data_IF_975251221148
#
_entry.id   IF_975251221148
#
_cell.length_a   1.000
_cell.length_b   1.000
_cell.length_c   1.000
_cell.angle_alpha   90.00
_cell.angle_beta   90.00
_cell.angle_gamma   90.00
#
_symmetry.space_group_name_H-M   'P 1'
#
loop_
_entity.id
_entity.type
_entity.pdbx_description
1 polymer ?
#
# COMPACT_ATOMS: atom_id res chain seq x y z
N UNK A 1 17.23 17.84 -21.80
CA UNK A 1 17.00 17.52 -20.38
C UNK A 1 16.69 16.20 -20.83
N UNK A 2 16.75 15.55 -21.54
CA UNK A 2 16.30 14.10 -22.17
C UNK A 2 17.39 12.74 -21.15
N UNK A 3 17.88 12.80 -20.16
CA UNK A 3 19.42 12.13 -20.29
C UNK A 3 19.09 11.25 -19.26
N UNK A 4 18.21 10.70 -18.76
CA UNK A 4 18.10 9.24 -18.35
C UNK A 4 17.99 8.36 -18.58
N UNK A 5 18.85 7.54 -18.86
CA UNK A 5 18.72 5.84 -19.39
C UNK A 5 17.25 5.10 -19.19
N UNK A 6 16.77 4.74 -19.72
CA UNK A 6 15.15 3.32 -19.58
C UNK A 6 16.16 2.52 -18.66
N UNK A 7 17.20 1.93 -18.24
CA UNK A 7 18.03 1.21 -17.27
C UNK A 7 18.99 1.83 -16.42
N UNK A 8 18.86 2.93 -16.09
CA UNK A 8 19.51 3.86 -14.91
C UNK A 8 18.66 3.38 -13.60
N UNK A 9 17.05 2.99 -13.91
CA UNK A 9 16.18 2.79 -12.83
C UNK A 9 15.69 1.72 -13.36
N UNK A 10 14.79 1.06 -12.24
CA UNK A 10 13.81 -0.19 -12.79
C UNK A 10 12.92 0.41 -13.71
N UNK A 11 12.54 1.76 -13.42
CA UNK A 11 11.46 2.49 -14.25
C UNK A 11 11.32 3.19 -15.61
N UNK A 12 10.71 2.32 -16.62
CA UNK A 12 11.83 2.32 -17.89
C UNK A 12 11.07 3.18 -18.40
N UNK A 13 10.13 4.09 -18.23
CA UNK A 13 9.26 5.35 -19.05
C UNK A 13 10.12 6.88 -19.03
N UNK A 14 11.16 6.54 -20.14
CA UNK A 14 12.36 7.49 -20.29
C UNK A 14 11.57 8.32 -21.99
N UNK A 15 13.01 8.76 -22.46
CA UNK A 15 13.09 9.29 -23.83
C UNK A 15 11.74 8.24 -25.10
N UNK A 16 10.84 9.24 -25.56
CA UNK A 16 9.81 8.73 -26.91
C UNK A 16 8.66 8.43 -26.12
N UNK A 17 8.58 8.46 -24.50
CA UNK A 17 7.14 8.68 -24.03
C UNK A 17 7.08 10.19 -23.49
N UNK A 18 5.83 10.55 -24.52
CA UNK A 18 5.18 11.97 -24.69
C UNK A 18 4.37 12.12 -23.45
N UNK A 19 4.19 11.96 -22.92
CA UNK A 19 2.80 11.86 -21.73
C UNK A 19 2.50 10.49 -21.35
N UNK A 20 1.88 10.79 -19.97
CA UNK A 20 1.27 9.31 -18.93
C UNK A 20 -0.24 10.09 -18.64
N UNK A 21 -1.53 9.42 -19.43
CA UNK A 21 -2.14 9.89 -18.59
C UNK A 21 -3.19 8.90 -18.25
N UNK A 22 -3.82 9.34 -17.24
CA UNK A 22 -4.75 8.36 -16.31
C UNK A 22 -6.13 8.83 -16.43
N UNK A 23 -6.99 8.04 -17.11
CA UNK A 23 -8.39 8.39 -16.66
C UNK A 23 -8.99 7.67 -15.41
N UNK A 24 -9.64 8.13 -14.54
CA UNK A 24 -10.34 8.07 -13.50
C UNK A 24 -12.15 8.14 -13.14
N UNK A 25 -12.56 7.41 -13.15
CA UNK A 25 -13.84 7.71 -13.18
C UNK A 25 -14.41 7.28 -12.24
N UNK A 26 -15.50 7.94 -11.17
CA UNK A 26 -15.79 7.18 -9.95
C UNK A 26 -17.34 7.71 -9.85
N UNK A 27 -18.25 6.88 -9.81
CA UNK A 27 -19.70 6.64 -9.69
C UNK A 27 -20.29 5.29 -9.09
N UNK A 28 -20.57 5.33 -7.66
CA UNK A 28 -20.92 3.79 -6.97
C UNK A 28 -19.80 3.60 -6.06
N UNK A 29 -20.00 3.26 -4.91
CA UNK A 29 -19.15 2.22 -3.70
C UNK A 29 -18.38 1.34 -4.80
N UNK A 30 -16.95 2.12 -5.23
CA UNK A 30 -16.18 1.04 -5.65
C UNK A 30 -14.96 0.75 -4.59
N UNK A 31 -15.66 -0.75 -4.21
CA UNK A 31 -15.15 -1.62 -3.06
C UNK A 31 -13.87 -1.97 -3.71
N UNK A 32 -13.17 -1.82 -4.50
CA UNK A 32 -11.67 -1.70 -4.73
C UNK A 32 -10.41 -0.97 -4.59
N UNK A 33 -10.22 -1.07 -3.69
CA UNK A 33 -9.09 0.29 -2.95
C UNK A 33 -7.50 -0.46 -3.48
N UNK A 34 -6.82 0.42 -4.35
CA UNK A 34 -5.46 0.29 -4.37
C UNK A 34 -4.38 0.90 -3.96
N UNK A 35 -3.49 0.06 -3.45
CA UNK A 35 -2.39 0.88 -2.10
C UNK A 35 -1.67 2.10 -3.01
N UNK A 36 -1.61 2.32 -4.14
CA UNK A 36 -0.62 2.98 -4.87
C UNK A 36 -1.67 4.05 -4.72
N UNK A 37 -2.97 4.52 -4.73
CA UNK A 37 -4.27 5.22 -4.66
C UNK A 37 -4.34 5.24 -3.09
N UNK A 38 -4.10 5.65 -2.37
CA UNK A 38 -3.39 5.67 -1.02
C UNK A 38 -5.12 6.18 0.04
N UNK A 39 -6.45 5.60 0.16
CA UNK A 39 -7.20 6.61 0.20
C UNK A 39 -7.74 6.04 2.19
N UNK A 40 -7.69 7.00 3.17
CA UNK A 40 -7.63 7.22 4.56
C UNK A 40 -8.75 7.25 4.71
N UNK A 41 -9.78 7.61 4.24
CA UNK A 41 -11.15 7.04 4.63
C UNK A 41 -11.98 5.83 4.21
N UNK A 42 -11.08 5.02 4.28
CA UNK A 42 -11.29 3.47 4.54
C UNK A 42 -10.59 2.86 5.73
N UNK A 43 -10.27 3.96 6.36
CA UNK A 43 -9.85 3.76 7.96
C UNK A 43 -8.16 3.54 7.90
N UNK A 44 -7.82 3.50 9.65
CA UNK A 44 -6.24 4.26 9.69
C UNK A 44 -6.04 3.79 10.98
N UNK A 45 -4.70 3.02 11.61
CA UNK A 45 -4.07 2.67 12.17
C UNK A 45 -4.29 3.84 13.14
N UNK A 46 -4.38 3.42 14.72
CA UNK A 46 -4.43 4.41 15.37
C UNK A 46 -2.85 5.02 16.14
N UNK A 47 -2.53 6.04 16.73
CA UNK A 47 -1.58 6.41 17.13
C UNK A 47 -0.86 5.39 18.09
N UNK A 48 0.54 4.91 17.59
CA UNK A 48 1.44 3.67 18.23
C UNK A 48 0.53 2.53 18.65
N UNK A 49 -0.41 2.04 18.39
CA UNK A 49 -1.03 0.75 18.32
C UNK A 49 -1.70 0.24 17.32
N UNK A 50 -1.31 -0.62 16.53
CA UNK A 50 -2.46 -1.11 15.24
C UNK A 50 -2.51 -2.36 15.95
N UNK A 51 -3.72 -2.78 15.94
CA UNK A 51 -4.04 -3.92 16.18
C UNK A 51 -4.53 -4.51 14.28
N UNK A 52 -4.16 -5.67 14.23
CA UNK A 52 -4.82 -6.83 13.54
C UNK A 52 -6.07 -6.58 13.08
N UNK A 53 -6.61 -6.68 13.48
CA UNK A 53 -8.79 -6.25 13.84
C UNK A 53 -8.76 -5.41 12.92
N UNK A 54 -8.23 -4.36 13.48
CA UNK A 54 -8.19 -2.84 13.35
C UNK A 54 -7.71 -2.75 11.35
N UNK A 55 -6.92 -3.00 11.24
CA UNK A 55 -5.86 -3.00 10.42
C UNK A 55 -6.48 -3.96 9.03
N UNK A 56 -7.33 -5.27 9.50
CA UNK A 56 -8.00 -5.64 8.47
C UNK A 56 -8.72 -5.17 8.27
N UNK A 57 -9.76 -4.67 8.26
CA UNK A 57 -11.01 -3.62 7.79
C UNK A 57 -10.20 -2.81 6.21
N UNK A 58 -9.39 -1.81 6.43
CA UNK A 58 -8.51 -1.37 5.31
C UNK A 58 -7.92 -2.74 4.62
N UNK A 59 -7.00 -3.34 5.02
CA UNK A 59 -6.50 -3.86 4.48
C UNK A 59 -7.13 -5.32 3.56
N UNK A 60 -7.86 -5.46 3.85
CA UNK A 60 -8.83 -6.36 3.22
C UNK A 60 -9.22 -6.10 1.87
N UNK A 61 -9.20 -4.55 1.61
CA UNK A 61 -10.03 -3.78 0.36
C UNK A 61 -8.84 -4.01 -0.26
N UNK A 62 -7.82 -3.25 -0.10
CA UNK A 62 -6.84 -3.06 -0.61
C UNK A 62 -6.05 -4.61 -1.48
N UNK A 63 -5.85 -5.81 -0.46
CA UNK A 63 -5.30 -6.80 -0.56
C UNK A 63 -6.22 -8.36 -0.52
N UNK A 64 -7.37 -7.62 0.17
CA UNK A 64 -7.88 -8.76 -0.32
C UNK A 64 -7.23 -10.59 0.55
N UNK A 65 -7.83 -11.71 0.21
CA UNK A 65 -7.15 -12.86 0.94
C UNK A 65 -5.26 -12.80 1.24
N UNK A 66 -4.52 -11.65 0.22
CA UNK A 66 -3.30 -11.77 0.63
C UNK A 66 -3.20 -11.02 1.69
N UNK A 67 -3.93 -10.39 2.60
CA UNK A 67 -3.56 -9.37 3.37
C UNK A 67 -2.98 -10.38 4.58
N UNK A 68 -3.50 -11.48 4.91
CA UNK A 68 -3.20 -12.79 5.83
C UNK A 68 -1.59 -12.55 5.99
N UNK A 69 -1.15 -12.89 4.41
CA UNK A 69 0.03 -13.67 4.15
C UNK A 69 1.16 -12.37 4.61
N UNK A 70 0.60 -11.15 3.89
CA UNK A 70 1.24 -10.02 4.26
C UNK A 70 1.16 -9.72 5.71
N UNK A 71 0.95 -9.61 6.34
CA UNK A 71 1.01 -9.93 7.63
C UNK A 71 1.83 -10.39 8.22
N UNK A 72 1.93 -11.74 7.83
CA UNK A 72 2.90 -13.22 8.58
C UNK A 72 4.21 -12.47 7.82
N UNK A 73 4.21 -12.44 7.19
CA UNK A 73 5.74 -11.23 6.11
C UNK A 73 6.06 -10.61 7.20
N UNK A 74 5.52 -9.21 7.39
CA UNK A 74 5.59 -7.94 8.02
C UNK A 74 5.85 -8.45 9.74
N UNK A 75 5.36 -9.75 9.96
CA UNK A 75 5.61 -10.10 11.41
C UNK A 75 7.23 -10.63 10.92
N UNK A 76 7.43 -11.44 10.30
CA UNK A 76 9.32 -12.16 10.33
C UNK A 76 9.65 -11.03 10.00
N UNK A 77 9.59 -10.01 9.25
CA UNK A 77 10.65 -9.16 8.35
C UNK A 77 11.23 -8.35 9.43
N UNK A 78 9.96 -7.34 10.40
CA UNK A 78 9.82 -6.23 10.97
C UNK A 78 8.80 -6.46 12.32
N UNK A 79 9.23 -7.06 12.92
CA UNK A 79 8.36 -7.62 14.47
C UNK A 79 8.16 -6.25 15.56
N UNK A 80 9.43 -5.77 15.29
CA UNK A 80 8.98 -4.50 16.34
C UNK A 80 8.55 -3.06 15.57
N UNK A 81 7.34 -3.28 14.27
CA UNK A 81 7.16 -2.91 13.31
C UNK A 81 8.12 -1.18 13.44
N UNK A 82 9.01 -1.37 13.00
CA UNK A 82 9.90 -0.08 12.81
C UNK A 82 9.46 0.69 11.58
N UNK A 83 8.97 -0.04 10.12
CA UNK A 83 8.66 0.45 9.21
C UNK A 83 7.02 0.64 9.09
N UNK A 84 6.62 1.95 9.88
CA UNK A 84 5.03 2.02 10.22
C UNK A 84 4.47 3.52 9.56
N UNK A 85 3.31 3.41 9.21
CA UNK A 85 2.25 4.73 8.76
C UNK A 85 0.86 4.26 9.46
N UNK A 86 -0.06 5.23 8.99
CA UNK A 86 -1.24 5.37 9.23
C UNK A 86 -2.22 4.13 8.50
N UNK A 87 -1.14 3.25 7.17
CA UNK A 87 -2.15 2.30 6.92
C UNK A 87 -0.78 1.32 6.38
N UNK A 88 -0.14 1.16 7.61
CA UNK A 88 0.87 -0.01 7.34
C UNK A 88 0.39 -1.07 7.99
N UNK A 89 0.85 -2.55 7.30
CA UNK A 89 0.79 -3.50 7.77
C UNK A 89 0.81 -3.46 9.11
N UNK A 90 0.05 -4.23 10.02
CA UNK A 90 0.67 -4.58 11.38
C UNK A 90 0.87 -6.10 11.09
N UNK A 91 2.69 -6.25 12.04
CA UNK A 91 2.86 -7.39 12.77
C UNK A 91 1.48 -8.23 13.43
N UNK A 92 1.52 -9.30 13.40
CA UNK A 92 1.05 -10.37 14.77
C UNK A 92 2.03 -10.08 16.14
N UNK A 93 1.75 -8.89 16.55
CA UNK A 93 1.83 -8.85 17.96
C UNK A 93 1.66 -10.03 18.94
N UNK A 94 2.66 -10.42 19.52
CA UNK A 94 2.52 -11.18 20.60
C UNK A 94 2.38 -11.06 21.93
N UNK A 95 1.52 -9.35 22.01
CA UNK A 95 1.87 -8.97 23.42
C UNK A 95 0.25 -7.95 23.18
#
# INVERSE_FOLDING_TARGET
MDEISETSTPFPHRAGNLFQIHYAVFWGDQDKAYINYRDLDLGMNNLGNTSYKQARIWGTKYFKNNFDRLVHVKTKVDPDNFFRNEQSIPPLSSW
#
